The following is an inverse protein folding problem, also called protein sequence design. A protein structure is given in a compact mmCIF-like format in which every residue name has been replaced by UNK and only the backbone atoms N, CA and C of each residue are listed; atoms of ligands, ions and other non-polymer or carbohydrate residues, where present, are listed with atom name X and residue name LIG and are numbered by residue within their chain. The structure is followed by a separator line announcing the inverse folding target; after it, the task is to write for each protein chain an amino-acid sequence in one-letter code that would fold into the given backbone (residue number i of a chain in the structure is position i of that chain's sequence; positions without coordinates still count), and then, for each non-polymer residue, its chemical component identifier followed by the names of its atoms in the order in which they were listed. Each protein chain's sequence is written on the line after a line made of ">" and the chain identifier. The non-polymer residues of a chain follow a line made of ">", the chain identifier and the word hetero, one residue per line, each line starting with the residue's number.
data_IF_531881963590
#
_entry.id   IF_531881963590
#
_cell.length_a   1.000
_cell.length_b   1.000
_cell.length_c   1.000
_cell.angle_alpha   90.00
_cell.angle_beta   90.00
_cell.angle_gamma   90.00
#
_symmetry.space_group_name_H-M   'P 1'
#
loop_
_entity.id
_entity.type
_entity.pdbx_description
1 polymer ?
#
# COMPACT_ATOMS: atom_id res chain seq x y z
N UNK A 1 11.18 -4.53 -15.66
CA UNK A 1 11.39 -5.42 -15.63
C UNK A 1 10.62 -5.87 -14.36
N UNK A 2 11.12 -6.63 -14.06
CA UNK A 2 10.84 -7.53 -12.56
C UNK A 2 10.62 -6.75 -11.40
N UNK A 3 11.41 -5.33 -11.13
CA UNK A 3 11.32 -4.41 -10.25
C UNK A 3 9.69 -4.58 -9.46
N UNK A 4 8.59 -4.46 -10.83
CA UNK A 4 7.48 -3.91 -10.22
C UNK A 4 6.77 -5.04 -9.45
N UNK A 5 7.19 -6.43 -10.02
CA UNK A 5 6.41 -7.83 -9.74
C UNK A 5 7.01 -7.95 -7.77
N UNK A 6 8.66 -7.58 -7.79
CA UNK A 6 8.50 -7.98 -6.86
C UNK A 6 8.53 -7.28 -5.59
N UNK A 7 7.80 -6.03 -6.09
CA UNK A 7 7.92 -4.51 -5.03
C UNK A 7 6.22 -4.65 -4.64
N UNK A 8 5.59 -5.74 -5.70
CA UNK A 8 4.17 -5.80 -5.51
C UNK A 8 4.48 -7.01 -4.15
N UNK A 9 5.32 -8.07 -4.11
CA UNK A 9 5.10 -9.28 -3.88
C UNK A 9 5.65 -8.58 -1.90
N UNK A 10 6.38 -7.84 -1.67
CA UNK A 10 7.21 -7.02 -0.96
C UNK A 10 5.81 -6.52 0.00
N UNK A 11 5.01 -5.38 -0.97
CA UNK A 11 4.46 -4.75 -0.14
C UNK A 11 3.22 -6.00 0.30
N UNK A 12 2.90 -6.74 -0.70
CA UNK A 12 1.82 -7.58 0.00
C UNK A 12 2.16 -8.57 1.13
N UNK A 13 3.49 -8.75 1.37
CA UNK A 13 3.98 -9.65 2.45
C UNK A 13 3.47 -8.22 3.90
N UNK A 14 4.13 -7.05 3.62
CA UNK A 14 4.29 -5.83 4.64
C UNK A 14 2.60 -5.74 5.01
N UNK A 15 1.71 -5.41 4.25
CA UNK A 15 0.79 -4.93 4.01
C UNK A 15 -0.74 -6.04 4.19
N UNK A 16 -0.05 -7.19 3.69
CA UNK A 16 -1.12 -8.14 3.75
C UNK A 16 -2.27 -7.98 3.00
N UNK A 17 -2.19 -6.78 1.74
CA UNK A 17 -3.41 -6.69 0.49
C UNK A 17 -3.19 -7.63 -0.33
N UNK A 18 -4.43 -7.76 -1.47
CA UNK A 18 -4.24 -8.23 -2.33
C UNK A 18 -3.44 -7.70 -3.68
N UNK A 19 -3.28 -8.87 -4.53
CA UNK A 19 -2.56 -8.40 -5.52
C UNK A 19 -2.91 -7.32 -5.98
N UNK A 20 -4.14 -7.12 -6.50
CA UNK A 20 -4.62 -6.00 -7.42
C UNK A 20 -4.24 -4.84 -6.41
N UNK A 21 -4.38 -4.68 -5.22
CA UNK A 21 -4.29 -3.14 -4.36
C UNK A 21 -2.85 -3.09 -4.38
N UNK A 22 -2.09 -4.21 -3.94
CA UNK A 22 -0.38 -3.90 -4.01
C UNK A 22 -0.18 -2.96 -5.55
N UNK A 23 -0.85 -3.42 -6.36
CA UNK A 23 -0.27 -2.94 -7.78
C UNK A 23 -1.12 -1.59 -7.85
N UNK A 24 -2.17 -1.32 -7.28
CA UNK A 24 -2.22 0.16 -7.16
C UNK A 24 -1.63 1.06 -6.41
N UNK A 25 -1.75 0.53 -5.41
CA UNK A 25 -0.58 1.73 -4.26
C UNK A 25 1.24 1.49 -4.91
N UNK A 26 1.33 0.62 -5.64
CA UNK A 26 2.96 0.93 -6.10
C UNK A 26 2.17 1.82 -7.22
N UNK A 27 1.60 1.67 -8.21
CA UNK A 27 1.28 2.89 -9.51
C UNK A 27 0.99 4.30 -8.79
N UNK A 28 0.55 4.30 -8.12
CA UNK A 28 0.43 6.05 -7.63
C UNK A 28 1.67 6.42 -6.70
N UNK A 29 2.39 5.21 -6.08
CA UNK A 29 3.42 6.08 -5.25
C UNK A 29 4.77 5.28 -6.14
N UNK A 30 4.60 5.84 -7.65
CA UNK A 30 5.46 5.12 -8.67
C UNK A 30 6.38 4.44 -8.23
N UNK A 31 6.48 3.42 -7.85
CA UNK A 31 7.15 2.32 -7.81
C UNK A 31 7.53 2.13 -6.76
N UNK A 32 7.57 3.04 -5.35
CA UNK A 32 8.19 3.31 -4.57
C UNK A 32 7.40 2.32 -3.07
N UNK A 33 8.00 1.43 -2.83
CA UNK A 33 7.76 0.33 -2.01
C UNK A 33 7.36 1.67 -0.62
N UNK A 34 8.18 2.19 -0.19
CA UNK A 34 8.11 3.24 1.31
C UNK A 34 6.85 4.10 0.74
N UNK A 35 6.81 4.88 -0.36
CA UNK A 35 5.74 5.58 -0.31
C UNK A 35 4.34 4.43 -0.61
N UNK A 36 4.05 3.61 -1.30
CA UNK A 36 3.20 2.52 -1.49
C UNK A 36 2.23 1.96 -0.15
N UNK A 37 3.49 1.70 0.83
CA UNK A 37 2.91 1.19 2.73
C UNK A 37 2.84 2.36 2.72
N UNK A 38 2.78 3.77 2.81
CA UNK A 38 2.12 5.00 3.71
C UNK A 38 0.88 4.97 3.04
N UNK A 39 0.68 4.88 2.03
CA UNK A 39 -0.70 4.98 0.98
C UNK A 39 -1.61 4.44 2.03
N UNK A 40 -1.31 3.08 1.50
CA UNK A 40 -1.86 1.73 2.36
C UNK A 40 -2.35 2.12 3.61
N UNK A 41 -1.64 2.32 4.33
CA UNK A 41 -1.67 2.99 6.11
C UNK A 41 -2.71 4.05 5.96
N UNK A 42 -2.05 4.72 5.31
CA UNK A 42 -3.00 6.23 5.46
C UNK A 42 -4.55 5.86 4.98
N UNK A 43 -4.54 5.23 3.62
CA UNK A 43 -5.97 4.50 3.99
C UNK A 43 -6.73 3.70 4.65
N UNK A 44 -5.96 2.65 5.39
CA UNK A 44 -6.49 2.02 6.50
C UNK A 44 -6.72 2.78 7.49
N UNK A 45 -5.81 3.66 7.69
CA UNK A 45 -6.14 4.15 8.90
C UNK A 45 -6.78 5.67 8.81
N UNK A 46 -7.41 6.03 7.54
CA UNK A 46 -8.44 7.06 7.70
C UNK A 46 -9.65 6.74 8.27
N UNK A 47 -10.09 5.52 8.41
CA UNK A 47 -11.02 4.77 8.26
C UNK A 47 -11.23 4.92 10.30
N UNK A 48 -9.98 3.96 10.67
CA UNK A 48 -10.27 4.02 12.09
C UNK A 48 -9.85 5.53 12.70
N UNK A 49 -9.27 6.46 11.90
CA UNK A 49 -9.19 7.77 12.58
C UNK A 49 -10.51 8.17 12.27
N UNK A 50 -11.31 8.09 11.72
CA UNK A 50 -12.28 8.57 11.92
C UNK A 50 -13.32 8.66 13.03
N UNK A 51 -13.29 7.49 13.84
CA UNK A 51 -13.70 7.08 14.92
C UNK A 51 -12.95 8.14 16.17
N UNK A 52 -11.93 7.79 15.87
CA UNK A 52 -11.06 8.46 16.80
C UNK A 52 -11.46 9.84 17.17
N UNK A 53 -11.85 10.49 16.49
CA UNK A 53 -11.73 11.70 16.55
C UNK A 53 -12.84 12.28 17.41
N UNK A 54 -13.51 11.75 17.40
CA UNK A 54 -14.06 12.53 18.28
C UNK A 54 -14.66 12.13 18.60
#
# INVERSE_FOLDING_TARGET
>A
MSGSLELVKQLREITGAGMLDCKKYLEKANNNLDEAVKLFRSESGKKAEKKVLE
#
